data_IF_971809213626
#
_entry.id   IF_971809213626
#
_cell.length_a   1.000
_cell.length_b   1.000
_cell.length_c   1.000
_cell.angle_alpha   90.00
_cell.angle_beta   90.00
_cell.angle_gamma   90.00
#
_symmetry.space_group_name_H-M   'P 1'
#
loop_
_entity.id
_entity.type
_entity.pdbx_description
1 polymer ?
#
# COMPACT_ATOMS: atom_id res chain seq x y z
N UNK A 1 1.87 -4.99 29.71
CA UNK A 1 1.91 -5.49 27.95
C UNK A 1 2.11 -6.97 28.94
N UNK A 2 1.57 -7.78 28.34
CA UNK A 2 2.08 -9.68 29.07
C UNK A 2 2.88 -10.08 28.18
N UNK A 3 3.45 -10.75 28.75
CA UNK A 3 4.54 -12.13 27.65
C UNK A 3 4.15 -12.10 26.23
N UNK A 4 5.15 -11.93 25.51
CA UNK A 4 4.84 -12.29 24.02
C UNK A 4 4.88 -13.52 23.69
N UNK A 5 4.28 -14.83 23.11
CA UNK A 5 4.93 -16.02 22.46
C UNK A 5 4.78 -15.72 20.82
N UNK A 6 5.80 -16.03 20.45
CA UNK A 6 5.54 -16.30 19.13
C UNK A 6 5.87 -17.68 18.60
N UNK A 7 5.44 -18.24 17.52
CA UNK A 7 6.07 -19.62 16.92
C UNK A 7 6.95 -18.91 15.61
N UNK A 8 8.03 -19.29 15.28
CA UNK A 8 8.44 -18.82 14.12
C UNK A 8 9.37 -20.67 13.28
N UNK A 9 9.63 -20.31 12.18
CA UNK A 9 10.25 -21.08 11.50
C UNK A 9 12.22 -20.96 11.28
N UNK A 10 12.48 -20.09 11.93
CA UNK A 10 13.60 -19.72 12.49
C UNK A 10 14.13 -20.63 13.68
N UNK A 11 15.44 -21.44 13.49
CA UNK A 11 15.40 -22.23 14.51
C UNK A 11 16.89 -21.72 15.02
N UNK A 12 17.80 -20.94 14.42
CA UNK A 12 19.37 -20.22 14.97
C UNK A 12 18.75 -19.04 15.32
N UNK A 13 18.92 -19.17 16.79
CA UNK A 13 18.69 -17.63 17.60
C UNK A 13 20.01 -16.32 16.80
N UNK A 14 20.90 -17.00 16.32
CA UNK A 14 21.82 -15.85 15.51
C UNK A 14 21.49 -15.16 14.64
N UNK A 15 20.80 -15.81 13.79
CA UNK A 15 19.89 -15.29 12.37
C UNK A 15 18.83 -14.13 13.01
N UNK A 16 17.75 -14.16 14.25
CA UNK A 16 17.20 -12.99 14.35
C UNK A 16 16.92 -13.21 15.91
N UNK A 17 17.19 -12.24 16.59
CA UNK A 17 16.83 -11.86 18.10
C UNK A 17 15.26 -12.50 18.49
N UNK A 18 14.76 -12.78 19.58
CA UNK A 18 13.59 -12.47 20.14
C UNK A 18 13.14 -11.41 19.92
N UNK A 19 13.84 -10.09 20.59
CA UNK A 19 13.15 -8.49 20.25
C UNK A 19 13.15 -8.56 18.57
N UNK A 20 14.02 -8.87 17.60
CA UNK A 20 14.09 -8.63 16.21
C UNK A 20 12.63 -9.28 16.18
N UNK A 21 11.86 -10.63 16.66
CA UNK A 21 11.17 -11.35 15.53
C UNK A 21 9.48 -10.45 16.65
N UNK A 22 9.68 -10.38 18.05
CA UNK A 22 8.81 -9.49 18.82
C UNK A 22 8.34 -7.82 17.37
N UNK A 23 9.45 -7.16 17.28
CA UNK A 23 8.85 -5.92 16.86
C UNK A 23 9.18 -5.80 15.40
N UNK A 24 8.98 -7.24 14.37
CA UNK A 24 8.57 -7.83 12.88
C UNK A 24 7.11 -7.87 13.12
N UNK A 25 7.04 -9.07 14.25
CA UNK A 25 5.53 -9.34 14.59
C UNK A 25 4.43 -7.82 14.50
N UNK A 26 5.07 -7.35 15.27
CA UNK A 26 4.46 -5.72 15.82
C UNK A 26 4.03 -5.20 14.58
N UNK A 27 4.96 -4.95 13.68
CA UNK A 27 5.15 -4.73 11.98
C UNK A 27 3.95 -5.18 10.97
N UNK A 28 3.36 -6.41 11.80
CA UNK A 28 2.56 -6.87 10.74
C UNK A 28 1.11 -6.56 11.19
N UNK A 29 0.90 -5.62 12.02
CA UNK A 29 -0.49 -4.60 12.30
C UNK A 29 -0.54 -3.84 11.38
N UNK A 30 0.87 -3.29 10.79
CA UNK A 30 0.43 -2.43 9.66
C UNK A 30 0.02 -2.87 8.28
N UNK A 31 -0.61 -4.18 8.17
CA UNK A 31 -1.65 -4.69 7.31
C UNK A 31 -2.61 -4.39 7.07
N UNK A 32 -3.30 -4.24 8.77
CA UNK A 32 -4.32 -3.24 8.42
C UNK A 32 -4.73 -1.85 8.82
N UNK A 33 -3.62 -1.22 8.03
CA UNK A 33 -3.43 -0.02 7.55
C UNK A 33 -3.56 -0.08 5.80
N UNK A 34 -2.76 -1.15 5.51
CA UNK A 34 -2.78 -1.50 3.92
C UNK A 34 -4.36 -1.84 3.38
N UNK A 35 -4.77 -2.46 4.64
CA UNK A 35 -6.35 -2.79 4.23
C UNK A 35 -7.21 -1.81 4.27
N UNK A 36 -6.81 -0.98 4.88
CA UNK A 36 -8.04 0.56 5.41
C UNK A 36 -7.54 1.21 3.89
N UNK A 37 -6.29 1.65 3.79
CA UNK A 37 -5.97 2.00 2.15
C UNK A 37 -6.29 1.55 1.51
N UNK A 38 -6.92 0.37 0.91
CA UNK A 38 -7.44 -0.54 -0.36
C UNK A 38 -8.79 -0.51 0.29
N UNK A 39 -9.32 -0.12 0.79
CA UNK A 39 -11.34 -0.69 1.01
C UNK A 39 -11.19 0.51 1.19
N UNK A 40 -10.94 1.77 2.35
CA UNK A 40 -11.65 2.97 2.74
C UNK A 40 -11.17 3.75 1.55
N UNK A 41 -9.57 3.83 1.28
CA UNK A 41 -9.25 5.50 0.68
C UNK A 41 -8.82 4.97 -1.13
N UNK A 42 -8.62 3.93 -1.57
CA UNK A 42 -7.91 3.83 -3.07
C UNK A 42 -8.92 3.57 -3.76
N UNK A 43 -9.90 2.58 -3.18
CA UNK A 43 -11.31 2.40 -3.71
C UNK A 43 -12.66 3.23 -3.70
N UNK A 44 -12.34 3.89 -2.11
CA UNK A 44 -13.18 4.50 -2.17
C UNK A 44 -14.55 3.52 -0.79
N UNK A 45 -15.30 4.55 -0.20
CA UNK A 45 -16.06 4.02 0.72
C UNK A 45 -17.09 3.18 0.27
N UNK A 46 -17.56 2.33 0.34
CA UNK A 46 -18.88 1.89 -0.47
C UNK A 46 -19.01 1.30 -1.64
N UNK A 47 -17.75 1.49 -2.21
CA UNK A 47 -18.04 0.96 -3.82
C UNK A 47 -17.50 -0.23 -3.80
N UNK A 48 -19.01 -0.82 -4.99
CA UNK A 48 -19.00 -2.02 -5.17
C UNK A 48 -18.06 -2.42 -6.00
N UNK A 49 -16.99 -3.48 -6.62
CA UNK A 49 -16.54 -3.90 -7.51
C UNK A 49 -17.57 -3.83 -8.74
N UNK A 50 -17.25 -3.55 -9.97
CA UNK A 50 -18.12 -3.57 -11.35
C UNK A 50 -18.30 -4.84 -12.47
N UNK A 51 -17.76 -5.58 -11.96
CA UNK A 51 -17.37 -6.84 -12.91
C UNK A 51 -18.72 -7.82 -12.06
N UNK A 52 -18.86 -8.25 -13.05
CA UNK A 52 -19.88 -9.46 -13.12
C UNK A 52 -20.00 -11.14 -13.06
N UNK A 53 -18.63 -11.20 -13.36
CA UNK A 53 -18.16 -12.70 -13.31
C UNK A 53 -16.82 -12.86 -12.52
N UNK A 54 -16.61 -13.78 -11.46
CA UNK A 54 -15.63 -14.31 -10.76
C UNK A 54 -14.09 -13.86 -11.32
N UNK A 55 -14.11 -13.98 -12.59
CA UNK A 55 -12.92 -13.74 -13.34
C UNK A 55 -12.74 -12.41 -13.48
N UNK A 56 -13.44 -11.71 -13.78
CA UNK A 56 -13.33 -9.90 -14.34
C UNK A 56 -13.22 -9.85 -12.61
N UNK A 57 -13.99 -9.62 -11.74
CA UNK A 57 -14.27 -9.93 -10.55
C UNK A 57 -12.00 -9.64 -9.86
N UNK A 58 -11.86 -10.85 -10.04
CA UNK A 58 -10.54 -10.89 -10.05
C UNK A 58 -9.49 -10.10 -10.35
N UNK A 59 -9.80 -10.01 -11.56
CA UNK A 59 -9.01 -8.87 -12.99
C UNK A 59 -9.67 -7.02 -12.11
N UNK A 60 -9.92 -6.99 -11.39
CA UNK A 60 -10.10 -6.00 -11.25
C UNK A 60 -9.29 -5.60 -9.68
N UNK A 61 -9.56 -6.87 -8.82
CA UNK A 61 -8.82 -6.52 -7.38
C UNK A 61 -7.51 -7.00 -7.99
N UNK A 62 -6.76 -7.50 -8.53
CA UNK A 62 -5.25 -7.63 -9.40
C UNK A 62 -5.01 -6.07 -9.80
N UNK A 63 -6.31 -5.19 -10.20
CA UNK A 63 -6.08 -4.14 -10.66
C UNK A 63 -5.77 -2.71 -9.70
N UNK A 64 -6.94 -2.63 -8.49
CA UNK A 64 -6.61 -1.98 -7.24
C UNK A 64 -5.19 -2.62 -6.53
N UNK A 65 -4.74 -3.81 -6.35
CA UNK A 65 -3.58 -4.33 -5.73
C UNK A 65 -2.39 -3.47 -6.50
N UNK A 66 -2.53 -3.47 -8.12
CA UNK A 66 -1.71 -2.99 -8.56
C UNK A 66 -0.84 -1.36 -8.66
N UNK A 67 -2.40 -1.15 -8.84
CA UNK A 67 -2.15 0.61 -8.21
C UNK A 67 -1.52 0.75 -7.25
N UNK A 68 -1.95 0.29 -6.14
CA UNK A 68 -1.67 0.39 -4.76
C UNK A 68 -0.18 0.22 -4.46
N UNK A 69 0.57 -0.38 -4.97
CA UNK A 69 1.68 -1.02 -5.25
C UNK A 69 2.90 -0.04 -5.86
N UNK A 70 2.14 0.36 -6.60
CA UNK A 70 2.65 1.51 -7.54
C UNK A 70 2.57 2.97 -6.92
N UNK A 71 1.61 3.47 -6.31
CA UNK A 71 1.09 4.52 -5.81
C UNK A 71 2.37 4.38 -4.26
N UNK A 72 2.69 3.13 -3.79
CA UNK A 72 4.06 2.41 -2.53
C UNK A 72 5.10 2.76 -2.83
N UNK A 73 5.45 2.56 -4.34
CA UNK A 73 6.82 2.65 -4.66
C UNK A 73 7.08 3.69 -5.31
N UNK A 74 6.32 4.49 -5.96
CA UNK A 74 6.02 6.33 -5.33
C UNK A 74 6.66 7.10 -4.71
N UNK A 75 5.83 6.49 -3.28
CA UNK A 75 6.41 7.19 -2.16
C UNK A 75 7.78 7.13 -1.45
N UNK A 76 7.63 5.65 -1.87
CA UNK A 76 9.12 5.21 -1.24
C UNK A 76 10.26 6.30 -2.01
N UNK A 77 10.19 6.09 -3.42
CA UNK A 77 11.04 7.43 -3.99
C UNK A 77 11.05 8.81 -3.64
N UNK A 78 10.07 8.85 -2.98
CA UNK A 78 9.62 10.12 -2.60
C UNK A 78 10.45 10.36 -1.31
N UNK A 79 10.21 9.53 -0.67
CA UNK A 79 10.53 9.20 1.27
C UNK A 79 12.23 9.56 0.99
N UNK A 80 12.66 8.42 0.20
CA UNK A 80 13.79 8.64 -0.11
C UNK A 80 14.69 9.85 -0.73
N UNK A 81 14.58 10.11 -1.60
CA UNK A 81 15.27 11.73 -1.78
C UNK A 81 14.74 13.03 -1.06
N UNK A 82 13.82 12.61 -0.19
CA UNK A 82 13.59 13.64 0.80
C UNK A 82 14.18 13.17 2.03
N UNK A 83 14.92 11.99 2.20
CA UNK A 83 15.69 11.32 3.29
C UNK A 83 14.65 11.41 4.63
N UNK A 84 13.51 10.98 4.27
CA UNK A 84 13.01 10.68 5.65
C UNK A 84 12.53 9.16 5.24
N UNK A 85 12.14 8.80 6.54
CA UNK A 85 11.37 7.52 6.81
C UNK A 85 10.29 7.29 5.88
N UNK A 86 10.00 6.21 5.25
CA UNK A 86 8.81 6.16 4.16
C UNK A 86 7.46 5.96 4.85
N UNK A 87 7.48 5.70 5.91
CA UNK A 87 6.43 5.14 6.59
C UNK A 87 5.75 6.45 7.77
N UNK A 88 6.45 7.42 7.23
CA UNK A 88 5.68 8.47 7.22
C UNK A 88 5.04 9.58 6.40
N UNK A 89 5.67 8.97 5.05
CA UNK A 89 4.65 9.37 4.11
C UNK A 89 3.45 8.90 4.08
N UNK A 90 2.07 9.94 4.16
CA UNK A 90 0.73 9.63 4.09
C UNK A 90 0.58 8.97 3.04
N UNK A 91 -0.48 7.77 2.43
CA UNK A 91 -0.88 6.93 1.32
C UNK A 91 -1.33 7.99 0.98
N UNK A 92 -2.76 8.52 1.52
CA UNK A 92 -3.82 9.58 0.76
C UNK A 92 -3.53 10.71 0.71
N UNK A 93 -2.07 11.26 1.07
CA UNK A 93 -1.62 12.05 0.28
C UNK A 93 -1.23 12.28 -1.06
N UNK A 94 -0.60 10.63 -0.93
CA UNK A 94 -0.10 10.34 -2.33
C UNK A 94 -0.37 10.21 -3.39
N UNK A 95 -1.75 9.10 -3.28
CA UNK A 95 -2.86 8.96 -3.71
C UNK A 95 -3.36 9.85 -4.48
N UNK A 96 -3.96 11.20 -3.87
CA UNK A 96 -4.37 12.47 -3.76
C UNK A 96 -4.03 13.43 -5.19
N UNK A 97 -2.40 13.54 -5.11
CA UNK A 97 -1.16 13.59 -5.92
C UNK A 97 -1.24 13.17 -6.53
N UNK A 98 -1.18 12.14 -6.96
CA UNK A 98 -1.20 10.97 -8.20
C UNK A 98 -2.18 11.25 -9.25
N UNK A 99 -3.72 11.43 -8.36
CA UNK A 99 -4.75 11.43 -9.19
C UNK A 99 -4.83 12.87 -10.09
N UNK A 100 -4.62 14.13 -9.27
CA UNK A 100 -4.12 15.65 -9.38
C UNK A 100 -3.16 15.23 -11.16
N UNK A 101 -2.28 15.16 -10.76
CA UNK A 101 -1.34 14.92 -11.94
C UNK A 101 -1.52 14.32 -13.11
N UNK A 102 -2.65 12.84 -12.99
CA UNK A 102 -2.98 12.36 -14.02
C UNK A 102 -4.34 12.76 -14.92
N UNK A 103 -4.60 13.61 -13.62
CA UNK A 103 -5.89 14.08 -14.28
C UNK A 103 -5.68 15.95 -15.27
N UNK A 104 -4.62 16.14 -14.89
CA UNK A 104 -3.45 17.17 -15.27
C UNK A 104 -2.95 16.79 -17.20
N UNK A 105 -2.07 15.67 -16.56
CA UNK A 105 -1.92 14.47 -17.58
C UNK A 105 -2.43 14.81 -18.71
N UNK A 106 -4.25 14.60 -18.82
CA UNK A 106 -5.53 14.23 -19.79
C UNK A 106 -5.55 16.10 -20.53
N UNK A 107 -5.49 16.57 -19.94
CA UNK A 107 -5.31 17.75 -20.39
C UNK A 107 -5.03 18.27 -22.11
N UNK A 108 -4.32 17.67 -22.97
CA UNK A 108 -4.28 18.06 -24.30
C UNK A 108 -5.17 17.51 -24.76
N UNK A 109 -4.96 19.30 -25.54
CA UNK A 109 -6.48 19.74 -26.03
C UNK A 109 -6.40 18.56 -27.47
N UNK A 110 -7.60 18.02 -28.10
CA UNK A 110 -7.55 17.50 -29.26
C UNK A 110 -6.99 17.59 -30.79
N UNK A 111 -6.05 18.97 -30.58
CA UNK A 111 -5.88 19.52 -32.25
C UNK A 111 -4.41 20.10 -31.39
N UNK A 112 -3.54 19.38 -32.31
CA UNK A 112 -2.28 19.94 -32.26
C UNK A 112 -1.68 19.20 -34.04
N UNK A 113 -2.53 19.02 -35.01
CA UNK A 113 -1.83 18.50 -35.90
C UNK A 113 -2.73 19.23 -36.96
#
# INVERSE_FOLDING_TARGET
>A
MGPFRLFTTILDPAEATAVDLATAYAQRWEIESVFDELKTHQRGPKTVLRSKSPELVQQEIWGHLCCHFAIRTLMLAAAHDAAVDPDRVSFVAALRITRRSLSQARGFPPSGL
#
